data_IF_041944482975
#
_entry.id   IF_041944482975
#
_cell.length_a   1.000
_cell.length_b   1.000
_cell.length_c   1.000
_cell.angle_alpha   90.00
_cell.angle_beta   90.00
_cell.angle_gamma   90.00
#
_symmetry.space_group_name_H-M   'P 1'
#
loop_
_entity.id
_entity.type
_entity.pdbx_description
1 polymer ?
#
# COMPACT_ATOMS: atom_id res chain seq x y z
N UNK A 1 -20.51 10.57 -16.00
CA UNK A 1 -20.76 8.95 -15.66
C UNK A 1 -20.33 8.84 -14.30
N UNK A 2 -20.83 7.83 -13.43
CA UNK A 2 -19.65 7.75 -12.14
C UNK A 2 -18.92 6.06 -12.27
N UNK A 3 -17.78 6.84 -11.42
CA UNK A 3 -16.82 5.70 -10.88
C UNK A 3 -17.82 4.41 -10.22
N UNK A 4 -17.56 2.87 -11.06
CA UNK A 4 -17.88 2.04 -10.27
C UNK A 4 -16.97 1.43 -9.21
N UNK A 5 -17.60 1.15 -8.76
CA UNK A 5 -16.23 0.25 -7.48
C UNK A 5 -16.21 -1.12 -8.06
N UNK A 6 -15.19 -1.50 -8.10
CA UNK A 6 -14.83 -2.94 -8.50
C UNK A 6 -14.38 -3.63 -7.84
N UNK A 7 -14.72 -4.62 -6.97
CA UNK A 7 -14.24 -5.75 -5.80
C UNK A 7 -12.98 -6.07 -6.88
N UNK A 8 -11.80 -5.24 -5.89
CA UNK A 8 -10.73 -6.19 -5.90
C UNK A 8 -10.63 -7.68 -5.14
N UNK A 9 -9.82 -8.86 -5.63
CA UNK A 9 -9.53 -9.93 -4.98
C UNK A 9 -8.70 -9.96 -3.85
N UNK A 10 -8.24 -8.53 -3.56
CA UNK A 10 -7.73 -8.22 -2.66
C UNK A 10 -8.14 -6.99 -1.64
N UNK A 11 -8.43 -7.04 -0.32
CA UNK A 11 -9.48 -6.22 0.21
C UNK A 11 -8.74 -5.25 0.80
N UNK A 12 -7.15 -4.92 0.46
CA UNK A 12 -6.65 -4.08 0.89
C UNK A 12 -6.31 -2.99 -0.18
N UNK A 13 -6.91 -3.75 -1.42
CA UNK A 13 -6.45 -2.43 -2.80
C UNK A 13 -7.68 -2.14 -3.37
N UNK A 14 -8.26 -0.74 -3.43
CA UNK A 14 -9.73 -0.23 -3.52
C UNK A 14 -9.20 -0.17 -4.83
N UNK A 15 -10.19 -0.09 -5.73
CA UNK A 15 -10.41 -0.22 -7.72
C UNK A 15 -11.85 0.74 -7.84
N UNK A 16 -11.50 1.32 -8.30
CA UNK A 16 -12.49 2.36 -9.20
C UNK A 16 -12.60 2.41 -10.78
N UNK A 17 -13.09 1.78 -11.69
CA UNK A 17 -13.36 1.79 -13.06
C UNK A 17 -14.51 2.42 -13.52
N UNK A 18 -14.01 2.89 -14.86
CA UNK A 18 -15.06 3.80 -15.92
C UNK A 18 -14.90 3.19 -17.04
N UNK A 19 -15.77 2.73 -17.85
CA UNK A 19 -15.80 2.36 -19.51
C UNK A 19 -17.13 2.33 -19.35
N UNK A 20 -17.27 2.91 -20.82
CA UNK A 20 -18.21 3.48 -21.63
C UNK A 20 -18.56 2.40 -22.49
N UNK A 21 -19.46 1.83 -22.56
CA UNK A 21 -20.21 0.61 -23.48
C UNK A 21 -19.83 1.17 -24.99
N UNK A 22 -19.56 -0.04 -25.62
CA UNK A 22 -18.97 0.34 -26.83
C UNK A 22 -17.87 1.25 -27.18
N UNK A 23 -17.12 2.12 -25.91
CA UNK A 23 -15.44 2.71 -25.93
C UNK A 23 -14.70 1.05 -26.27
N UNK A 24 -13.71 1.94 -26.27
CA UNK A 24 -12.13 1.29 -26.31
C UNK A 24 -11.43 1.84 -25.03
N UNK A 25 -12.05 3.20 -24.63
CA UNK A 25 -11.15 3.67 -23.51
C UNK A 25 -11.61 3.65 -22.11
N UNK A 26 -10.75 3.17 -21.17
CA UNK A 26 -11.12 2.91 -20.03
C UNK A 26 -10.71 3.71 -19.34
N UNK A 27 -11.00 3.83 -17.60
CA UNK A 27 -10.32 4.52 -16.72
C UNK A 27 -10.35 3.99 -15.41
N UNK A 28 -9.09 3.56 -15.22
CA UNK A 28 -8.89 2.67 -13.72
C UNK A 28 -8.15 3.49 -12.91
N UNK A 29 -8.56 3.84 -11.43
CA UNK A 29 -8.07 4.26 -9.81
C UNK A 29 -8.07 2.91 -9.36
N UNK A 30 -6.54 2.74 -8.72
CA UNK A 30 -6.57 1.76 -7.63
C UNK A 30 -5.77 2.42 -6.84
N UNK A 31 -5.90 2.28 -5.29
CA UNK A 31 -4.86 2.95 -4.36
C UNK A 31 -4.88 1.81 -3.34
N UNK A 32 -3.87 1.44 -2.63
CA UNK A 32 -3.23 0.83 -1.29
C UNK A 32 -2.58 1.42 -0.40
N UNK A 33 -2.72 0.72 0.78
CA UNK A 33 -1.30 1.21 1.65
C UNK A 33 -0.22 0.04 1.78
N UNK A 34 0.58 0.22 1.61
CA UNK A 34 2.55 -0.59 1.39
C UNK A 34 3.12 -0.26 2.43
N UNK A 35 3.56 -2.07 3.26
CA UNK A 35 4.62 -2.09 4.50
C UNK A 35 6.06 -1.61 3.79
N UNK A 36 6.23 -0.66 3.04
CA UNK A 36 7.86 -0.27 2.55
C UNK A 36 7.93 1.28 2.30
N UNK A 37 8.90 1.68 2.16
CA UNK A 37 9.45 3.00 1.61
C UNK A 37 9.13 3.49 0.42
N UNK A 38 8.73 4.25 0.46
CA UNK A 38 8.31 5.36 -1.13
C UNK A 38 9.95 5.03 -2.18
N UNK A 39 11.20 4.61 -1.95
CA UNK A 39 11.78 4.16 -2.58
C UNK A 39 11.82 2.83 -2.59
N UNK A 40 11.25 2.13 -2.31
CA UNK A 40 11.03 0.65 -2.51
C UNK A 40 9.80 0.53 -3.24
N UNK A 41 8.53 1.07 -2.82
CA UNK A 41 7.38 0.56 -4.31
C UNK A 41 7.81 1.69 -5.05
N UNK A 42 8.43 2.54 -5.58
CA UNK A 42 8.63 3.18 -6.60
C UNK A 42 9.62 2.38 -7.32
N UNK A 43 10.61 1.70 -7.01
CA UNK A 43 11.35 1.21 -7.20
C UNK A 43 10.76 0.00 -7.85
N UNK A 44 10.06 -0.71 -6.63
CA UNK A 44 9.34 -2.06 -7.60
C UNK A 44 8.47 -1.73 -9.22
N UNK A 45 7.56 -0.74 -8.91
CA UNK A 45 7.20 0.16 -10.19
C UNK A 45 8.19 0.00 -11.33
N UNK A 46 9.44 0.88 -10.93
CA UNK A 46 10.04 1.10 -12.00
C UNK A 46 10.75 0.00 -12.99
N UNK A 47 11.46 -0.90 -11.87
CA UNK A 47 12.51 -1.82 -12.39
C UNK A 47 11.21 -3.03 -12.64
N UNK A 48 11.43 -2.95 -14.23
CA UNK A 48 10.00 -4.36 -14.68
C UNK A 48 10.99 -5.38 -15.16
N UNK A 49 12.49 -5.24 -15.20
CA UNK A 49 13.33 -6.17 -15.66
C UNK A 49 14.58 -7.12 -15.00
N UNK A 50 13.55 -7.08 -13.37
CA UNK A 50 14.57 -7.93 -12.24
C UNK A 50 13.59 -9.50 -12.73
N UNK A 51 14.57 -10.32 -12.01
CA UNK A 51 14.45 -12.25 -12.34
C UNK A 51 12.94 -12.26 -11.76
N UNK A 52 12.52 -11.71 -10.75
CA UNK A 52 11.40 -11.74 -10.18
C UNK A 52 10.44 -11.67 -11.09
N UNK A 53 9.99 -10.35 -11.59
CA UNK A 53 9.54 -9.88 -12.37
C UNK A 53 8.89 -10.69 -14.00
N UNK A 54 10.64 -11.15 -14.04
CA UNK A 54 10.79 -11.99 -15.47
C UNK A 54 10.30 -13.16 -15.13
N UNK A 55 10.48 -13.53 -14.12
CA UNK A 55 9.81 -15.17 -14.11
C UNK A 55 8.43 -15.00 -13.84
N UNK A 56 7.47 -14.18 -13.55
CA UNK A 56 5.95 -14.22 -13.24
C UNK A 56 5.52 -13.61 -14.60
N UNK A 57 5.84 -13.76 -15.69
CA UNK A 57 5.33 -12.94 -17.23
C UNK A 57 4.36 -13.90 -18.06
N UNK A 58 4.88 -15.04 -18.13
CA UNK A 58 3.99 -16.24 -18.55
C UNK A 58 2.58 -16.54 -17.83
N UNK A 59 2.46 -16.00 -16.30
CA UNK A 59 1.41 -16.11 -15.26
C UNK A 59 0.42 -15.02 -15.80
N UNK A 60 1.02 -13.89 -16.52
CA UNK A 60 0.48 -12.62 -16.50
C UNK A 60 0.13 -12.50 -18.06
N UNK A 61 0.14 -13.76 -19.00
CA UNK A 61 -0.21 -13.66 -20.30
C UNK A 61 0.77 -12.35 -20.86
N UNK A 62 1.91 -12.27 -20.80
CA UNK A 62 2.53 -11.02 -21.54
C UNK A 62 3.65 -12.12 -22.04
N UNK A 63 3.49 -11.88 -23.67
CA UNK A 63 4.39 -12.63 -24.69
C UNK A 63 5.86 -12.25 -24.61
N UNK A 64 5.69 -10.80 -24.60
CA UNK A 64 6.99 -10.42 -24.93
C UNK A 64 7.27 -9.02 -24.01
N UNK A 65 8.21 -8.57 -23.50
CA UNK A 65 8.47 -7.56 -22.73
C UNK A 65 10.00 -6.68 -23.15
N UNK A 66 10.24 -5.83 -23.70
CA UNK A 66 11.56 -5.62 -23.43
C UNK A 66 11.64 -3.84 -23.27
N UNK A 67 12.94 -3.42 -22.13
CA UNK A 67 13.25 -2.24 -21.78
C UNK A 67 14.40 -1.56 -22.39
N UNK A 68 14.80 -0.30 -22.56
CA UNK A 68 15.49 -0.52 -22.87
C UNK A 68 15.81 1.78 -21.74
N UNK A 69 17.03 1.80 -21.22
CA UNK A 69 17.07 2.80 -20.82
C UNK A 69 17.86 3.73 -21.43
N UNK A 70 17.04 4.98 -21.17
CA UNK A 70 17.70 6.21 -22.01
C UNK A 70 18.68 7.01 -20.53
N UNK A 71 18.14 7.50 -19.76
CA UNK A 71 18.84 7.86 -18.23
C UNK A 71 18.27 7.38 -16.98
N UNK A 72 19.34 7.47 -16.45
CA UNK A 72 18.57 7.36 -14.56
C UNK A 72 17.06 7.19 -14.39
N UNK A 73 15.65 8.13 -14.86
CA UNK A 73 15.08 8.51 -14.96
C UNK A 73 13.79 8.03 -15.81
N UNK A 74 14.69 8.13 -17.10
CA UNK A 74 14.14 7.23 -18.26
C UNK A 74 14.20 6.00 -19.13
N UNK A 75 13.07 5.56 -18.71
CA UNK A 75 13.07 4.20 -19.93
C UNK A 75 11.87 4.23 -20.68
N UNK A 76 12.33 3.25 -21.84
CA UNK A 76 11.36 2.80 -22.87
C UNK A 76 10.62 1.47 -22.31
N UNK A 77 9.42 1.12 -22.59
CA UNK A 77 9.05 -0.07 -22.37
C UNK A 77 8.09 -0.67 -23.23
N UNK A 78 8.31 -1.33 -23.52
CA UNK A 78 7.82 -2.82 -24.78
C UNK A 78 6.72 -3.88 -24.39
N UNK A 79 5.48 -3.73 -23.98
CA UNK A 79 4.96 -5.05 -23.52
C UNK A 79 3.81 -5.45 -24.67
N UNK A 80 4.22 -6.95 -25.08
CA UNK A 80 3.10 -7.43 -25.71
C UNK A 80 2.10 -8.63 -25.10
N UNK A 81 1.39 -8.41 -25.10
CA UNK A 81 0.02 -8.95 -24.04
C UNK A 81 -0.84 -9.24 -25.08
N UNK A 82 -1.41 -10.97 -24.23
CA UNK A 82 -2.67 -11.36 -24.60
C UNK A 82 -4.15 -11.54 -24.07
N UNK A 83 -4.72 -10.91 -24.41
CA UNK A 83 -6.33 -10.88 -23.63
C UNK A 83 -6.98 -12.16 -23.12
N UNK A 84 -6.59 -13.16 -24.23
CA UNK A 84 -7.42 -14.19 -24.19
C UNK A 84 -7.51 -14.66 -25.38
N UNK A 85 -7.91 -16.06 -25.56
CA UNK A 85 -7.50 -16.84 -26.92
C UNK A 85 -8.98 -16.13 -27.60
N UNK A 86 -8.78 -15.89 -29.15
CA UNK A 86 -9.59 -15.43 -30.01
C UNK A 86 -9.74 -14.02 -30.60
N UNK A 87 -8.44 -13.10 -29.65
CA UNK A 87 -8.02 -11.66 -29.48
C UNK A 87 -6.98 -11.35 -30.22
N UNK A 88 -6.64 -10.55 -31.09
CA UNK A 88 -5.45 -10.01 -31.32
C UNK A 88 -4.52 -9.34 -30.38
N UNK A 89 -3.13 -9.99 -30.01
CA UNK A 89 -2.59 -9.32 -29.45
C UNK A 89 -2.78 -7.46 -29.07
N UNK A 90 -2.17 -7.32 -27.74
CA UNK A 90 -1.97 -5.89 -27.35
C UNK A 90 -0.77 -5.42 -26.72
N UNK A 91 -0.40 -4.47 -28.28
CA UNK A 91 0.95 -4.01 -27.96
C UNK A 91 1.03 -2.61 -27.58
N UNK A 92 1.74 -2.53 -26.59
CA UNK A 92 2.17 -1.19 -25.79
C UNK A 92 3.67 -1.09 -26.22
N UNK A 93 3.73 0.45 -26.42
CA UNK A 93 5.16 0.98 -26.19
C UNK A 93 4.81 2.49 -25.77
N UNK A 94 5.46 2.39 -24.73
CA UNK A 94 5.75 3.11 -23.53
C UNK A 94 6.99 4.12 -23.60
N UNK A 95 6.73 5.72 -23.07
CA UNK A 95 8.13 6.19 -22.27
C UNK A 95 7.63 6.03 -20.56
N UNK A 96 8.34 5.89 -19.98
CA UNK A 96 8.13 5.73 -18.53
C UNK A 96 9.38 6.21 -17.65
N UNK A 97 8.88 7.21 -17.31
CA UNK A 97 9.51 8.19 -16.19
C UNK A 97 9.61 8.34 -14.81
N UNK A 98 10.31 8.39 -13.96
CA UNK A 98 9.77 8.70 -12.93
C UNK A 98 10.39 10.10 -12.54
N UNK A 99 10.03 10.67 -11.29
CA UNK A 99 10.64 11.93 -10.58
C UNK A 99 10.19 12.22 -9.25
N UNK A 100 10.91 12.42 -8.55
CA UNK A 100 10.66 12.60 -7.05
C UNK A 100 10.73 14.30 -7.12
N UNK A 101 9.32 14.53 -5.86
CA UNK A 101 8.81 15.57 -5.20
C UNK A 101 8.75 15.66 -4.34
N UNK A 102 9.82 16.27 -3.39
CA UNK A 102 9.56 16.90 -2.02
C UNK A 102 9.64 15.14 -1.39
N UNK A 103 9.06 14.69 -0.89
CA UNK A 103 9.48 13.36 0.07
C UNK A 103 7.92 12.48 -0.58
N UNK A 104 7.43 13.06 -2.03
CA UNK A 104 6.71 11.91 -2.89
C UNK A 104 8.05 11.86 -3.83
N UNK A 105 7.04 10.51 -5.03
CA UNK A 105 7.92 10.21 -6.15
C UNK A 105 6.29 9.74 -6.88
N UNK A 106 7.12 9.99 -8.38
CA UNK A 106 6.24 10.13 -9.56
C UNK A 106 6.77 9.01 -10.53
N UNK A 107 5.66 8.14 -11.17
CA UNK A 107 5.93 7.30 -11.92
C UNK A 107 5.23 7.46 -13.30
N UNK A 108 5.15 8.20 -14.07
CA UNK A 108 4.25 8.60 -15.49
C UNK A 108 5.07 7.77 -16.88
N UNK A 109 3.91 7.05 -17.28
CA UNK A 109 3.86 6.20 -18.33
C UNK A 109 2.78 6.75 -19.61
N UNK A 110 3.86 7.18 -20.43
CA UNK A 110 3.06 7.67 -21.48
C UNK A 110 3.40 7.15 -23.20
N UNK A 111 2.89 6.66 -24.04
CA UNK A 111 2.80 6.49 -25.24
C UNK A 111 4.07 7.23 -26.05
N UNK A 112 4.97 6.57 -26.75
CA UNK A 112 6.09 6.78 -27.56
C UNK A 112 6.19 5.46 -28.74
N UNK A 113 6.52 6.49 -29.98
CA UNK A 113 7.34 5.86 -30.75
C UNK A 113 8.83 5.66 -31.58
N UNK A 114 9.53 6.04 -30.32
CA UNK A 114 10.86 5.95 -30.07
C UNK A 114 11.21 4.39 -30.08
N UNK A 115 10.35 3.35 -29.94
CA UNK A 115 10.99 2.06 -30.35
C UNK A 115 10.66 0.99 -31.72
N UNK A 116 9.44 2.14 -32.45
CA UNK A 116 9.01 1.24 -33.09
C UNK A 116 9.86 1.06 -34.76
N UNK A 117 10.61 1.58 -34.44
CA UNK A 117 12.02 1.65 -35.60
C UNK A 117 12.65 0.05 -35.65
N UNK A 118 12.86 0.00 -34.08
CA UNK A 118 13.75 -1.31 -33.72
C UNK A 118 12.53 -2.30 -33.74
N UNK A 119 10.96 -2.40 -32.94
CA UNK A 119 10.13 -3.01 -33.13
C UNK A 119 8.65 -2.74 -33.85
N UNK A 120 8.59 -2.63 -35.09
CA UNK A 120 7.57 -2.09 -35.48
C UNK A 120 6.56 -2.92 -35.14
N UNK A 121 5.06 -2.39 -34.69
CA UNK A 121 4.14 -3.23 -34.55
C UNK A 121 3.64 -4.15 -35.01
N UNK A 122 3.96 -5.80 -34.61
CA UNK A 122 3.57 -6.64 -35.63
C UNK A 122 2.69 -6.98 -36.16
N UNK A 123 2.07 -7.52 -37.43
CA UNK A 123 1.01 -7.57 -38.01
C UNK A 123 0.32 -8.35 -37.40
N UNK A 124 -0.88 -8.35 -37.02
CA UNK A 124 -1.94 -9.23 -36.14
C UNK A 124 -2.19 -8.16 -34.95
N UNK A 125 -1.26 -8.14 -34.51
CA UNK A 125 -1.59 -7.46 -33.01
C UNK A 125 -2.08 -6.17 -33.25
N UNK A 126 -2.62 -5.18 -31.93
CA UNK A 126 -3.29 -4.07 -32.04
C UNK A 126 -2.47 -3.14 -31.30
N UNK A 127 -2.31 -1.97 -31.83
CA UNK A 127 -1.65 -1.49 -30.22
C UNK A 127 -2.16 -0.44 -29.92
N UNK A 128 -1.96 -0.59 -28.46
CA UNK A 128 -2.72 0.08 -27.17
C UNK A 128 -2.17 1.62 -27.22
N UNK A 129 -2.71 2.28 -26.79
CA UNK A 129 -2.92 3.74 -26.12
C UNK A 129 -2.82 3.44 -24.62
N UNK A 130 -1.79 4.26 -23.68
CA UNK A 130 -2.18 4.09 -22.26
C UNK A 130 -0.96 5.25 -21.92
N UNK A 131 -2.18 6.55 -20.66
CA UNK A 131 -1.48 7.25 -19.84
C UNK A 131 -1.69 6.91 -18.54
N UNK A 132 -0.66 6.36 -17.74
CA UNK A 132 -0.73 6.01 -16.31
C UNK A 132 0.29 6.85 -15.12
N UNK A 133 -0.38 6.91 -14.42
CA UNK A 133 0.51 7.76 -13.23
C UNK A 133 0.12 7.35 -12.22
N UNK A 134 1.71 6.70 -12.29
CA UNK A 134 1.83 6.53 -9.95
C UNK A 134 2.16 7.62 -9.51
N UNK A 135 1.40 7.86 -7.69
CA UNK A 135 2.02 8.42 -7.04
C UNK A 135 2.33 7.55 -5.71
N UNK A 136 3.48 7.58 -5.26
CA UNK A 136 3.59 7.23 -4.19
C UNK A 136 4.26 8.40 -2.85
N UNK A 137 3.55 8.03 -2.13
CA UNK A 137 3.15 9.08 -1.01
C UNK A 137 4.39 8.63 0.90
N UNK A 138 4.67 8.92 1.32
CA UNK A 138 5.07 8.31 2.80
C UNK A 138 3.72 8.84 3.84
N UNK A 139 3.38 8.00 4.54
CA UNK A 139 2.62 8.01 5.42
C UNK A 139 3.38 7.53 6.76
N UNK A 140 2.56 7.87 8.41
CA UNK A 140 3.06 7.88 9.18
C UNK A 140 3.43 6.02 9.59
N UNK A 141 4.41 6.31 10.08
CA UNK A 141 4.79 4.88 10.84
C UNK A 141 4.28 4.29 11.30
N UNK A 142 3.49 2.71 11.47
CA UNK A 142 3.29 1.91 11.97
C UNK A 142 3.77 0.49 12.62
N UNK A 143 3.89 0.53 14.02
CA UNK A 143 4.60 -0.71 14.40
C UNK A 143 6.07 -0.74 14.17
N UNK A 144 6.65 0.78 14.20
CA UNK A 144 8.25 1.20 13.41
C UNK A 144 8.45 0.75 11.70
N UNK A 145 7.29 0.20 10.77
CA UNK A 145 7.41 0.08 9.46
C UNK A 145 7.04 1.27 8.58
N UNK A 146 8.12 1.73 7.96
CA UNK A 146 7.56 2.46 7.10
C UNK A 146 6.30 2.18 5.97
N UNK A 147 5.23 2.99 6.25
CA UNK A 147 4.19 3.29 5.35
C UNK A 147 3.94 3.88 4.20
N UNK A 148 3.82 3.73 2.81
CA UNK A 148 3.34 4.72 2.08
C UNK A 148 1.98 4.33 1.21
N UNK A 149 1.23 5.31 0.97
CA UNK A 149 -0.05 5.35 0.02
C UNK A 149 1.04 5.29 -0.93
N UNK A 150 -0.26 4.30 -1.77
CA UNK A 150 0.60 4.11 -3.20
C UNK A 150 -1.05 4.19 -4.11
N UNK A 151 -0.70 5.03 -5.08
CA UNK A 151 -2.23 5.33 -5.74
C UNK A 151 -1.26 5.43 -7.38
N UNK A 152 -2.54 4.89 -7.82
CA UNK A 152 -2.50 5.05 -10.19
C UNK A 152 -3.95 5.58 -10.57
N UNK A 153 -3.52 6.16 -11.31
CA UNK A 153 -4.63 6.62 -12.44
C UNK A 153 -4.23 5.77 -13.92
N UNK A 154 -4.97 5.34 -14.33
CA UNK A 154 -4.50 4.80 -15.88
C UNK A 154 -5.94 4.96 -16.60
N UNK A 155 -5.40 5.98 -17.92
CA UNK A 155 -6.63 6.10 -19.11
C UNK A 155 -5.79 4.85 -19.93
N UNK A 156 -6.35 3.88 -20.06
CA UNK A 156 -6.13 3.15 -21.69
C UNK A 156 -7.19 3.03 -22.56
N UNK A 157 -6.84 2.94 -23.12
CA UNK A 157 -7.68 2.82 -25.09
C UNK A 157 -6.63 1.45 -25.77
N UNK A 158 -7.75 0.84 -25.12
CA UNK A 158 -6.94 -0.86 -25.72
C UNK A 158 -7.62 -1.00 -27.35
N UNK A 159 -8.78 -0.33 -27.62
CA UNK A 159 -8.61 0.09 -29.34
C UNK A 159 -9.27 -1.50 -29.71
N UNK A 160 -10.06 -1.37 -31.01
CA UNK A 160 -10.71 -2.45 -31.81
C UNK A 160 -12.01 -3.10 -31.12
N UNK A 161 -12.77 -3.47 -31.68
CA UNK A 161 -14.30 -4.29 -30.79
C UNK A 161 -13.95 -5.05 -29.55
N UNK A 162 -13.60 -4.76 -28.36
CA UNK A 162 -13.91 -5.51 -27.29
C UNK A 162 -15.27 -5.36 -26.29
N UNK A 163 -15.52 -7.02 -25.70
CA UNK A 163 -16.62 -7.25 -25.21
C UNK A 163 -16.23 -6.08 -23.86
N UNK A 164 -17.02 -5.79 -23.06
CA UNK A 164 -16.53 -5.25 -21.39
C UNK A 164 -16.51 -6.32 -20.41
N UNK A 165 -16.28 -7.52 -20.80
CA UNK A 165 -16.11 -8.95 -19.70
C UNK A 165 -14.35 -8.52 -19.76
N UNK A 166 -13.89 -8.38 -21.02
CA UNK A 166 -12.27 -8.03 -21.39
C UNK A 166 -11.88 -7.00 -20.68
N UNK A 167 -12.52 -5.62 -21.14
CA UNK A 167 -12.26 -4.77 -20.22
C UNK A 167 -12.66 -5.22 -19.09
N UNK A 168 -12.96 -5.44 -18.39
CA UNK A 168 -13.11 -5.47 -16.96
C UNK A 168 -12.20 -6.62 -16.19
N UNK A 169 -11.33 -7.70 -17.25
CA UNK A 169 -10.20 -8.29 -17.19
C UNK A 169 -8.97 -7.40 -16.68
N UNK A 170 -9.29 -6.66 -18.05
CA UNK A 170 -7.92 -5.77 -18.33
C UNK A 170 -7.80 -5.34 -16.89
N UNK A 171 -8.80 -4.29 -16.13
CA UNK A 171 -8.55 -3.53 -15.01
C UNK A 171 -8.45 -4.46 -13.67
N UNK A 172 -8.58 -5.69 -13.48
CA UNK A 172 -8.24 -6.71 -12.74
C UNK A 172 -6.87 -6.72 -12.90
N UNK A 173 -6.12 -7.32 -14.19
CA UNK A 173 -4.97 -7.30 -14.42
C UNK A 173 -4.56 -5.67 -14.17
N UNK A 174 -4.29 -5.01 -14.63
CA UNK A 174 -4.23 -3.44 -14.32
C UNK A 174 -3.83 -3.72 -12.44
N UNK A 175 -4.48 -3.77 -11.71
CA UNK A 175 -4.63 -3.32 -10.02
C UNK A 175 -3.78 -4.93 -9.66
N UNK A 176 -3.62 -6.07 -10.55
CA UNK A 176 -2.84 -7.08 -10.14
C UNK A 176 -1.35 -6.72 -9.93
N UNK A 177 -0.91 -5.77 -10.10
CA UNK A 177 0.21 -4.72 -10.04
C UNK A 177 0.67 -4.77 -8.48
N UNK A 178 -0.18 -3.78 -7.91
CA UNK A 178 -0.57 -3.26 -6.73
C UNK A 178 -0.80 -4.37 -5.79
N UNK A 179 -1.51 -5.51 -5.94
CA UNK A 179 -1.64 -6.55 -5.18
C UNK A 179 -0.30 -7.08 -5.09
N UNK A 180 0.31 -7.66 -6.33
CA UNK A 180 1.41 -7.83 -6.07
C UNK A 180 2.72 -7.39 -5.40
N UNK A 181 2.71 -5.71 -5.40
CA UNK A 181 3.71 -4.81 -3.99
C UNK A 181 3.09 -4.71 -3.36
N UNK A 182 2.12 -5.06 -2.67
CA UNK A 182 1.63 -5.12 -1.12
C UNK A 182 1.77 -6.83 -0.98
N UNK A 183 1.59 -7.59 -1.53
CA UNK A 183 1.85 -9.19 -1.38
C UNK A 183 3.49 -9.14 -1.01
N UNK A 184 4.26 -8.55 -1.68
CA UNK A 184 5.76 -8.45 -1.73
C UNK A 184 6.33 -7.64 -0.56
N UNK A 185 5.74 -6.72 -0.30
CA UNK A 185 5.70 -6.14 0.84
C UNK A 185 5.23 -5.95 1.86
N UNK A 186 4.00 -7.47 2.27
CA UNK A 186 3.11 -7.17 3.26
C UNK A 186 4.25 -7.92 4.69
N UNK A 187 4.36 -6.80 5.64
CA UNK A 187 5.06 -6.63 7.32
C UNK A 187 3.99 -6.65 8.38
N UNK A 188 2.51 -7.22 7.79
CA UNK A 188 1.53 -7.17 9.14
C UNK A 188 1.89 -8.13 10.42
N UNK A 189 2.55 -9.16 9.85
CA UNK A 189 3.00 -9.81 11.43
C UNK A 189 4.53 -9.01 11.79
N UNK A 190 4.99 -8.54 11.42
CA UNK A 190 5.75 -7.50 12.08
C UNK A 190 4.85 -6.01 12.73
N UNK A 191 4.33 -5.83 12.34
CA UNK A 191 3.52 -4.27 12.64
C UNK A 191 2.52 -5.04 13.70
N UNK A 192 1.76 -5.88 14.06
CA UNK A 192 1.06 -6.97 15.08
C UNK A 192 1.87 -7.02 15.81
N UNK A 193 3.35 -7.37 15.91
CA UNK A 193 4.03 -7.97 16.98
C UNK A 193 4.67 -7.00 17.82
N UNK A 194 4.89 -5.38 17.12
CA UNK A 194 5.45 -4.50 17.48
C UNK A 194 4.45 -3.83 18.30
N UNK A 195 3.52 -3.85 17.66
CA UNK A 195 1.97 -3.20 18.28
C UNK A 195 1.79 -3.91 19.40
N UNK A 196 1.78 -5.29 19.46
CA UNK A 196 1.59 -6.02 20.62
C UNK A 196 2.76 -5.78 22.18
N UNK A 197 3.56 -5.52 21.39
CA UNK A 197 5.06 -5.32 22.49
C UNK A 197 4.64 -3.58 22.83
N UNK A 198 4.06 -2.99 22.55
CA UNK A 198 3.55 -1.46 23.01
C UNK A 198 2.38 -1.58 23.50
N UNK A 199 1.47 -2.49 23.81
CA UNK A 199 0.62 -2.54 24.55
C UNK A 199 0.61 -3.44 25.84
N UNK A 200 1.57 -4.10 25.38
CA UNK A 200 1.71 -5.24 27.00
C UNK A 200 2.90 -3.79 27.55
N UNK A 201 3.70 -3.23 27.21
CA UNK A 201 4.60 -2.40 27.78
C UNK A 201 3.83 -1.25 28.60
N UNK A 202 2.27 -0.73 27.65
CA UNK A 202 1.75 0.45 28.46
C UNK A 202 0.84 -0.06 29.49
N UNK A 203 0.29 -1.33 29.55
CA UNK A 203 -0.01 -2.03 30.12
C UNK A 203 0.66 -2.08 31.90
N UNK A 204 1.56 -2.68 31.78
CA UNK A 204 2.76 -3.11 32.91
C UNK A 204 3.08 -0.74 33.41
N UNK A 205 3.22 -0.29 32.70
CA UNK A 205 3.13 1.11 32.76
C UNK A 205 2.10 1.46 33.82
N UNK A 206 1.15 1.42 33.21
CA UNK A 206 -0.62 1.77 34.26
C UNK A 206 -0.80 0.55 35.63
N UNK A 207 -0.12 -0.62 35.70
CA UNK A 207 -0.02 -1.41 36.87
C UNK A 207 0.84 -0.46 37.52
N UNK A 208 2.18 -0.08 37.40
CA UNK A 208 3.09 0.67 37.91
C UNK A 208 2.55 1.67 38.72
N UNK A 209 2.31 2.68 37.41
CA UNK A 209 1.01 3.88 38.23
C UNK A 209 0.38 3.80 39.33
N UNK A 210 -0.90 2.75 39.01
CA UNK A 210 -1.75 2.16 40.05
C UNK A 210 -0.96 1.72 41.33
N UNK A 211 -0.71 1.14 41.53
CA UNK A 211 0.22 0.16 42.59
C UNK A 211 1.19 1.52 43.08
N UNK A 212 1.90 2.63 42.45
CA UNK A 212 2.69 3.55 42.80
C UNK A 212 1.27 4.68 43.88
N UNK A 213 0.33 5.34 43.29
CA UNK A 213 -0.88 5.80 43.69
C UNK A 213 -1.56 5.12 45.24
N UNK A 214 -1.57 3.91 45.06
CA UNK A 214 -2.15 3.02 46.53
C UNK A 214 -0.91 3.41 47.28
N UNK A 215 0.28 3.16 47.13
CA UNK A 215 1.07 2.27 48.13
C UNK A 215 1.38 4.42 48.75
N UNK A 216 1.49 5.62 47.83
CA UNK A 216 1.26 6.95 48.06
C UNK A 216 0.19 7.26 48.95
N UNK A 217 -1.09 6.90 49.07
CA UNK A 217 -2.62 6.48 49.45
C UNK A 217 -2.36 5.98 51.14
N UNK A 218 -1.89 4.60 51.06
CA UNK A 218 -1.38 4.16 52.24
C UNK A 218 -0.65 4.90 52.74
N UNK A 219 0.57 5.63 52.86
CA UNK A 219 1.51 6.40 53.52
C UNK A 219 0.90 8.21 53.60
N UNK A 220 -0.21 8.24 53.25
CA UNK A 220 -1.04 9.86 53.87
C UNK A 220 -2.04 9.21 54.58
N UNK A 221 -2.55 8.23 54.53
CA UNK A 221 -3.48 7.66 55.75
C UNK A 221 -2.37 7.40 57.00
N UNK A 222 -1.47 6.86 57.14
CA UNK A 222 -0.89 6.71 57.99
C UNK A 222 0.02 7.74 58.71
N UNK A 223 0.33 8.46 57.85
CA UNK A 223 1.01 10.34 58.28
C UNK A 223 -0.52 10.76 58.97
N UNK A 224 -1.69 10.77 58.42
CA UNK A 224 -2.79 11.49 59.36
C UNK A 224 -3.05 10.79 60.45
N UNK A 225 -3.17 9.59 60.62
CA UNK A 225 -3.36 8.70 61.90
C UNK A 225 -2.25 8.66 62.63
N UNK A 226 -0.59 9.15 62.57
CA UNK A 226 0.01 9.66 63.35
C UNK A 226 -0.32 11.03 64.07
N UNK A 227 -0.76 12.08 62.90
CA UNK A 227 -1.50 13.33 63.42
C UNK A 227 -2.40 13.41 64.37
N UNK A 228 -3.29 12.53 64.37
CA UNK A 228 -4.56 12.16 65.17
C UNK A 228 -3.98 11.56 66.42
N UNK A 229 -3.26 10.75 66.47
CA UNK A 229 -2.86 10.29 67.85
C UNK A 229 -1.53 11.21 68.46
N UNK A 230 -0.87 11.91 67.70
CA UNK A 230 -0.31 13.21 68.41
C UNK A 230 -0.97 13.87 69.15
N UNK A 231 -2.62 14.37 68.76
CA UNK A 231 -3.34 15.55 69.38
C UNK A 231 -4.45 14.77 70.66
N UNK A 232 -3.59 14.11 71.51
CA UNK A 232 -4.42 13.32 72.74
C UNK A 232 -3.36 12.76 73.82
N UNK A 233 -2.72 14.10 74.40
CA UNK A 233 -2.36 14.21 75.57
C UNK A 233 -3.27 15.20 76.63
N UNK A 234 -4.53 14.02 76.72
CA UNK A 234 -5.18 14.11 77.96
C UNK A 234 -6.36 12.61 78.44
N UNK A 235 -5.29 12.44 79.45
CA UNK A 235 -5.58 11.74 80.78
C UNK A 235 -6.91 10.59 80.39
N UNK A 236 -7.16 9.51 80.35
CA UNK A 236 -7.75 8.49 81.35
C UNK A 236 -7.85 6.71 81.60
N UNK A 237 -6.96 6.87 82.81
CA UNK A 237 -6.71 5.21 82.92
C UNK A 237 -8.02 5.09 84.03
N UNK A 238 -8.92 4.19 83.73
CA UNK A 238 -10.27 3.75 83.88
C UNK A 238 -9.22 1.81 84.22
N UNK A 239 -8.98 2.04 85.28
CA UNK A 239 -9.23 0.51 86.25
C UNK A 239 -10.43 -0.31 86.42
N UNK A 240 -10.77 -1.42 85.56
CA UNK A 240 -11.52 -2.36 85.51
C UNK A 240 -11.11 -3.35 86.37
N UNK A 241 -11.67 -3.25 87.71
CA UNK A 241 -11.80 -4.27 88.65
C UNK A 241 -13.05 -4.57 88.30
N UNK A 242 -13.12 -6.16 88.53
CA UNK A 242 -14.19 -6.88 88.62
C UNK A 242 -14.97 -7.53 89.28
N UNK A 243 -16.03 -7.85 88.66
CA UNK A 243 -16.70 -8.61 89.74
C UNK A 243 -17.81 -9.49 88.65
#
# INVERSE_FOLDING_TARGET
ENFEELESPDDRVKMRFVHVEGETLGIGFVEAVIDATVEECAAYDYKKDTRERLAILTTKHVLKQHIRKINDHTQLYLSIRTPRRGFSNREGHNRVMWMKEGKKTWTVYEDTDQLKKEFPVKIGNVQVSLQTTWLFEPLDRVGGVSQTKVSFASRVDIKGSVPYFIMNSFAVKKASSMIEMRKKFDKSKEVDANNRLQIVKQLGDLDRVQSETFAKRFMDVAKAEKVNVGLSSAQTWVKMQGE
#
